data_IF_936508068401
#
_entry.id   IF_936508068401
#
_cell.length_a   1.000
_cell.length_b   1.000
_cell.length_c   1.000
_cell.angle_alpha   90.00
_cell.angle_beta   90.00
_cell.angle_gamma   90.00
#
_symmetry.space_group_name_H-M   'P 1'
#
loop_
_entity.id
_entity.type
_entity.pdbx_description
1 polymer ?
#
# COMPACT_ATOMS: atom_id res chain seq x y z
N UNK A 1 37.78 -68.42 1.68
CA UNK A 1 36.22 -68.12 1.51
C UNK A 1 36.20 -66.99 2.90
N UNK A 2 35.62 -65.65 2.00
CA UNK A 2 35.47 -64.42 2.77
C UNK A 2 33.66 -64.24 3.32
N UNK A 3 33.17 -64.12 4.40
CA UNK A 3 32.07 -64.24 4.36
C UNK A 3 31.73 -62.59 4.79
N UNK A 4 30.87 -62.13 3.85
CA UNK A 4 30.78 -60.73 3.72
C UNK A 4 29.51 -60.66 5.04
N UNK A 5 29.48 -59.91 5.89
CA UNK A 5 28.54 -59.49 6.95
C UNK A 5 27.70 -58.43 6.49
N UNK A 6 26.53 -58.61 5.69
CA UNK A 6 25.53 -56.85 5.25
C UNK A 6 24.66 -55.98 7.17
N UNK A 7 25.51 -55.22 7.26
CA UNK A 7 25.19 -54.29 8.52
C UNK A 7 23.89 -53.75 7.54
N UNK A 8 22.55 -53.94 7.55
CA UNK A 8 21.18 -53.34 7.77
C UNK A 8 21.29 -52.04 8.87
N UNK A 9 21.34 -50.91 8.23
CA UNK A 9 21.45 -49.61 8.46
C UNK A 9 20.14 -49.19 8.76
N UNK A 10 18.97 -49.38 9.74
CA UNK A 10 18.00 -48.74 9.79
C UNK A 10 17.94 -47.12 9.39
N UNK A 11 17.25 -46.56 8.44
CA UNK A 11 17.15 -45.14 8.71
C UNK A 11 15.48 -44.64 9.46
N UNK A 12 15.90 -44.59 10.59
CA UNK A 12 14.49 -43.88 11.25
C UNK A 12 14.96 -42.27 10.40
N UNK A 13 13.69 -42.20 9.63
CA UNK A 13 12.92 -41.27 9.85
C UNK A 13 12.08 -40.79 10.58
N UNK A 14 13.29 -39.39 11.33
CA UNK A 14 12.00 -38.49 12.46
C UNK A 14 11.13 -37.76 11.34
N UNK A 15 9.70 -37.64 11.02
CA UNK A 15 9.33 -36.98 10.19
C UNK A 15 9.03 -35.69 11.72
N UNK A 16 10.35 -34.25 11.46
CA UNK A 16 9.64 -33.33 12.53
C UNK A 16 8.55 -32.58 11.66
N UNK A 17 6.99 -33.16 12.40
CA UNK A 17 6.08 -32.07 12.74
C UNK A 17 6.32 -30.75 12.94
N UNK A 18 6.41 -30.07 11.63
CA UNK A 18 6.70 -28.50 11.29
C UNK A 18 5.10 -28.28 12.26
N UNK A 19 5.18 -27.88 13.64
CA UNK A 19 4.20 -26.96 14.34
C UNK A 19 4.01 -25.70 13.37
N UNK A 20 3.28 -25.73 12.18
CA UNK A 20 3.09 -24.36 11.78
C UNK A 20 1.84 -23.65 13.10
N UNK A 21 2.18 -22.60 13.25
CA UNK A 21 1.34 -21.96 14.16
C UNK A 21 0.03 -21.58 13.51
N UNK A 22 -1.04 -22.34 13.85
CA UNK A 22 -2.27 -21.74 13.34
C UNK A 22 -2.49 -20.16 13.66
N UNK A 23 -2.53 -19.34 12.47
CA UNK A 23 -2.88 -17.82 12.71
C UNK A 23 -4.10 -18.21 12.94
N UNK A 24 -4.56 -18.23 14.42
CA UNK A 24 -6.12 -17.94 14.88
C UNK A 24 -6.32 -16.75 14.15
N UNK A 25 -7.58 -16.51 13.07
CA UNK A 25 -8.15 -15.69 12.66
C UNK A 25 -8.95 -15.06 13.92
N UNK A 26 -8.48 -13.92 14.27
CA UNK A 26 -9.62 -13.54 15.32
C UNK A 26 -10.50 -12.83 14.55
N UNK A 27 -11.82 -13.39 15.12
CA UNK A 27 -13.29 -12.91 14.47
C UNK A 27 -12.84 -11.91 14.50
N UNK A 28 -13.15 -10.68 12.76
CA UNK A 28 -13.31 -9.53 12.89
C UNK A 28 -14.33 -9.19 14.30
N UNK A 29 -14.77 -7.33 15.01
CA UNK A 29 -15.31 -7.54 16.02
C UNK A 29 -16.78 -7.25 15.55
N UNK A 30 -17.71 -7.36 16.12
CA UNK A 30 -19.01 -7.67 15.54
C UNK A 30 -19.57 -6.42 15.15
N UNK A 31 -18.88 -5.39 15.57
CA UNK A 31 -19.69 -3.45 15.43
C UNK A 31 -18.78 -2.86 14.42
N UNK A 32 -18.42 -3.80 13.06
CA UNK A 32 -18.02 -3.54 11.76
C UNK A 32 -19.39 -3.71 11.54
N UNK A 33 -20.21 -2.80 11.31
CA UNK A 33 -21.38 -2.29 10.84
C UNK A 33 -21.59 -2.06 9.21
N UNK A 34 -21.43 -3.44 8.33
CA UNK A 34 -21.45 -3.34 7.16
C UNK A 34 -22.75 -2.29 6.22
N UNK A 35 -22.15 -1.27 5.97
CA UNK A 35 -23.39 -1.02 5.18
C UNK A 35 -23.34 0.89 5.20
N UNK A 36 -23.14 1.54 6.86
CA UNK A 36 -23.46 3.35 6.54
C UNK A 36 -21.74 3.31 6.40
N UNK A 37 -21.81 3.69 5.08
CA UNK A 37 -20.14 4.82 4.99
C UNK A 37 -20.79 6.32 6.01
N UNK A 38 -19.83 6.87 6.60
CA UNK A 38 -20.23 8.12 7.14
C UNK A 38 -20.02 9.06 5.85
N UNK A 39 -20.86 10.13 6.02
CA UNK A 39 -20.70 11.12 5.20
C UNK A 39 -19.17 11.61 5.54
N UNK A 40 -18.82 12.09 4.58
CA UNK A 40 -18.10 13.01 3.78
C UNK A 40 -17.69 14.35 4.60
N UNK A 41 -16.85 14.81 5.01
CA UNK A 41 -16.96 16.27 5.89
C UNK A 41 -16.97 17.39 4.97
N UNK A 42 -18.06 18.55 5.30
CA UNK A 42 -18.06 19.43 4.22
C UNK A 42 -16.77 20.29 4.05
N UNK A 43 -15.85 19.78 4.69
CA UNK A 43 -14.72 20.80 4.82
C UNK A 43 -13.74 20.45 4.27
N UNK A 44 -13.70 19.41 4.07
CA UNK A 44 -12.99 18.81 2.87
C UNK A 44 -12.50 19.34 1.47
N UNK A 45 -13.75 20.04 0.72
CA UNK A 45 -13.10 20.81 -0.42
C UNK A 45 -11.98 21.52 -0.33
N UNK A 46 -12.36 22.36 1.00
CA UNK A 46 -11.53 23.51 1.74
C UNK A 46 -9.86 22.95 1.85
N UNK A 47 -9.98 21.76 2.43
CA UNK A 47 -8.98 21.17 3.10
C UNK A 47 -8.03 20.79 1.79
N UNK A 48 -9.11 20.01 0.84
CA UNK A 48 -8.32 19.14 -0.30
C UNK A 48 -7.46 20.01 -1.05
N UNK A 49 -8.37 21.55 -1.49
CA UNK A 49 -7.69 22.65 -2.36
C UNK A 49 -6.67 23.55 -1.66
N UNK A 50 -6.47 23.76 -0.09
CA UNK A 50 -5.21 24.11 0.37
C UNK A 50 -4.05 23.33 0.62
N UNK A 51 -4.63 22.16 0.30
CA UNK A 51 -3.44 20.80 0.30
C UNK A 51 -2.94 20.82 -1.11
N UNK A 52 -3.39 21.08 -2.09
CA UNK A 52 -3.24 21.17 -3.80
C UNK A 52 -2.38 22.59 -3.98
N UNK A 53 -2.59 23.56 -2.50
CA UNK A 53 -2.37 24.91 -3.13
C UNK A 53 -0.58 24.81 -2.51
N UNK A 54 -0.62 23.86 -1.66
CA UNK A 54 0.66 24.13 -0.37
C UNK A 54 1.77 22.84 -1.33
N UNK A 55 0.64 22.04 -2.07
CA UNK A 55 1.87 20.70 -2.66
C UNK A 55 1.45 20.81 -4.11
N UNK A 56 1.66 21.56 -5.09
CA UNK A 56 1.08 21.70 -6.29
C UNK A 56 2.03 20.83 -7.31
N UNK A 57 2.36 19.76 -6.65
CA UNK A 57 3.30 18.76 -7.58
C UNK A 57 3.02 17.43 -7.26
N UNK A 58 2.96 16.33 -8.39
CA UNK A 58 3.03 14.56 -7.83
C UNK A 58 4.03 14.61 -7.11
N UNK A 59 4.10 13.87 -5.80
CA UNK A 59 5.10 13.43 -5.34
C UNK A 59 5.91 12.92 -5.66
N UNK A 60 5.46 11.69 -6.74
CA UNK A 60 6.09 10.78 -7.02
C UNK A 60 6.88 11.33 -8.48
N UNK A 61 6.34 12.20 -9.46
CA UNK A 61 7.00 12.30 -10.57
C UNK A 61 7.21 13.68 -10.78
N UNK A 62 6.34 14.48 -9.78
CA UNK A 62 6.84 16.14 -10.35
C UNK A 62 5.77 16.78 -11.23
N UNK A 63 4.80 16.15 -12.02
CA UNK A 63 4.08 16.47 -12.48
C UNK A 63 2.90 17.52 -11.51
N UNK A 64 2.36 18.58 -12.45
CA UNK A 64 2.26 19.84 -12.04
C UNK A 64 0.22 19.76 -12.63
N UNK A 65 0.26 19.01 -13.24
CA UNK A 65 -1.25 18.74 -14.09
C UNK A 65 -2.04 17.45 -13.84
N UNK A 66 -3.45 17.45 -13.58
CA UNK A 66 -4.04 16.13 -13.38
C UNK A 66 -3.59 15.38 -12.20
N UNK A 67 -3.82 16.50 -10.87
CA UNK A 67 -3.16 16.20 -9.51
C UNK A 67 -4.92 15.81 -8.58
N UNK A 68 -4.10 14.78 -8.15
CA UNK A 68 -5.35 14.24 -6.56
C UNK A 68 -4.89 14.45 -5.57
N UNK A 69 -5.72 14.83 -4.46
CA UNK A 69 -5.04 14.13 -2.93
C UNK A 69 -5.61 13.45 -2.91
N UNK A 70 -4.53 12.06 -2.12
CA UNK A 70 -5.07 10.90 -1.80
C UNK A 70 -4.65 10.77 -0.57
N UNK A 71 -6.12 10.19 0.21
CA UNK A 71 -5.32 9.43 1.70
C UNK A 71 -4.54 8.57 1.99
N UNK A 72 -3.24 8.67 2.45
CA UNK A 72 -2.46 7.60 3.05
C UNK A 72 -3.44 6.58 3.78
N UNK A 73 -3.94 6.45 4.71
CA UNK A 73 -5.65 6.25 5.58
C UNK A 73 -6.73 6.16 4.37
N UNK A 74 -6.99 5.61 4.00
CA UNK A 74 -8.50 6.00 3.34
C UNK A 74 -9.59 6.22 4.57
N UNK A 75 -10.43 6.83 4.13
CA UNK A 75 -11.42 7.53 5.12
C UNK A 75 -12.36 6.37 5.12
N UNK A 76 -12.99 5.03 4.40
CA UNK A 76 -13.39 3.83 4.82
C UNK A 76 -12.73 2.85 6.19
N UNK A 77 -11.44 3.22 6.36
CA UNK A 77 -10.70 2.97 7.30
C UNK A 77 -10.96 3.92 8.08
N UNK A 78 -10.70 4.66 8.19
CA UNK A 78 -10.34 5.80 9.23
C UNK A 78 -10.69 7.44 9.16
N UNK A 79 -12.40 7.48 8.81
CA UNK A 79 -12.95 8.54 8.89
C UNK A 79 -12.30 9.78 9.64
N UNK A 80 -11.70 9.51 10.57
CA UNK A 80 -11.28 10.98 11.39
C UNK A 80 -9.75 11.00 10.99
N UNK A 81 -8.83 10.43 10.25
CA UNK A 81 -8.17 11.27 9.45
C UNK A 81 -8.51 11.86 8.24
N UNK A 82 -9.76 12.39 8.01
CA UNK A 82 -10.48 12.51 6.05
C UNK A 82 -9.11 14.34 6.24
N UNK A 83 -9.43 14.94 7.35
CA UNK A 83 -8.92 16.12 7.03
C UNK A 83 -7.38 16.42 7.52
N UNK A 84 -6.69 15.20 8.17
CA UNK A 84 -5.65 15.18 8.80
C UNK A 84 -4.34 15.46 7.70
N UNK A 85 -3.79 16.84 7.47
CA UNK A 85 -2.60 17.33 6.67
C UNK A 85 -1.69 16.04 6.33
N UNK A 86 -1.51 15.60 7.67
CA UNK A 86 -0.47 14.40 7.60
C UNK A 86 -0.57 13.01 7.06
N UNK A 87 -2.01 12.70 6.63
CA UNK A 87 -2.52 11.72 5.85
C UNK A 87 -2.89 12.64 4.43
N UNK A 88 -2.09 13.36 3.91
CA UNK A 88 -2.90 13.35 2.24
C UNK A 88 -1.47 13.46 1.75
N UNK A 89 -1.28 12.71 0.54
CA UNK A 89 -0.75 12.93 -0.68
C UNK A 89 -0.58 13.37 -1.86
N UNK A 90 -0.39 14.19 -2.88
CA UNK A 90 -0.60 14.74 -4.15
C UNK A 90 0.07 13.86 -4.59
N UNK A 91 -0.99 13.25 -5.81
CA UNK A 91 -0.34 12.15 -6.88
C UNK A 91 -1.37 12.42 -8.19
N UNK A 92 -0.38 12.21 -9.14
CA UNK A 92 -1.52 12.76 -10.59
C UNK A 92 -2.23 11.37 -11.28
N UNK A 93 -2.87 11.28 -12.11
CA UNK A 93 -3.86 10.79 -12.68
C UNK A 93 -3.54 10.40 -14.07
N UNK A 94 -2.38 11.35 -14.55
CA UNK A 94 -2.13 11.26 -15.63
C UNK A 94 -0.36 11.85 -15.84
N UNK A 95 0.41 11.16 -15.80
CA UNK A 95 1.61 11.65 -15.86
C UNK A 95 2.91 11.75 -16.61
N UNK A 96 4.23 11.99 -16.59
CA UNK A 96 5.19 11.47 -17.65
C UNK A 96 5.35 10.04 -18.23
N UNK A 97 5.32 9.86 -19.08
CA UNK A 97 5.57 8.46 -19.40
C UNK A 97 4.18 7.57 -19.65
N UNK A 98 2.95 8.28 -19.70
CA UNK A 98 1.68 8.19 -19.29
C UNK A 98 1.34 6.89 -17.75
N UNK A 99 2.22 7.60 -16.55
CA UNK A 99 1.81 7.15 -15.55
C UNK A 99 0.94 7.58 -14.48
N UNK A 100 -0.37 7.36 -14.48
CA UNK A 100 -0.84 7.23 -13.34
C UNK A 100 -0.23 6.95 -11.81
N UNK A 101 0.25 7.97 -11.67
CA UNK A 101 0.78 7.48 -9.82
C UNK A 101 0.09 7.28 -8.89
N UNK A 102 -1.58 8.13 -8.92
CA UNK A 102 -2.65 8.23 -7.93
C UNK A 102 -2.92 6.04 -8.03
N UNK A 103 -3.22 5.38 -9.36
CA UNK A 103 -3.64 4.11 -8.95
C UNK A 103 -2.16 3.40 -9.20
N UNK A 104 -1.01 3.85 -9.74
CA UNK A 104 -0.24 2.95 -9.32
C UNK A 104 0.51 2.60 -7.78
N UNK A 105 0.83 3.80 -7.43
CA UNK A 105 1.46 4.03 -5.90
C UNK A 105 0.12 4.00 -4.92
N UNK A 106 -0.68 4.91 -4.87
CA UNK A 106 -1.69 5.05 -3.73
C UNK A 106 -2.63 3.29 -3.86
N UNK A 107 -2.95 3.01 -5.19
CA UNK A 107 -4.01 1.79 -5.18
C UNK A 107 -3.17 0.47 -6.13
N UNK A 108 -1.70 0.37 -5.64
CA UNK A 108 -0.70 -0.37 -6.09
C UNK A 108 -1.27 -1.60 -7.48
N UNK A 109 -2.01 -0.36 -8.13
CA UNK A 109 -2.57 -1.22 -9.42
C UNK A 109 -4.05 -1.37 -9.31
N UNK A 110 -4.24 -1.47 -7.99
CA UNK A 110 -6.22 -2.08 -8.12
C UNK A 110 -6.55 -1.16 -6.67
N UNK A 111 -7.60 -1.15 -7.31
CA UNK A 111 -8.35 0.51 -6.65
C UNK A 111 -9.15 -0.10 -5.35
N UNK A 112 -8.95 -1.54 -5.27
CA UNK A 112 -9.80 -2.15 -4.03
C UNK A 112 -8.10 -1.97 -3.06
N UNK A 113 -7.19 -1.70 -3.01
CA UNK A 113 -6.37 -1.75 -2.62
C UNK A 113 -6.14 -0.64 -1.64
N UNK A 114 -5.14 -0.27 -0.62
CA UNK A 114 -4.72 0.44 0.05
C UNK A 114 -3.08 0.77 -0.10
N UNK A 115 -2.23 1.41 -0.39
CA UNK A 115 -0.77 1.21 -0.11
C UNK A 115 -0.56 2.18 0.98
N UNK A 116 0.00 1.71 2.32
CA UNK A 116 0.45 2.38 3.43
C UNK A 116 1.52 3.03 3.38
N UNK A 117 2.20 2.43 2.73
CA UNK A 117 3.45 3.10 2.28
C UNK A 117 4.00 3.81 0.95
N UNK A 118 2.48 4.48 0.55
CA UNK A 118 2.60 5.38 -0.05
C UNK A 118 3.39 6.64 -0.82
N UNK A 119 4.03 7.03 0.87
CA UNK A 119 5.09 8.38 0.49
C UNK A 119 5.97 7.78 0.29
N UNK A 120 6.77 6.56 0.58
CA UNK A 120 8.04 6.00 0.67
C UNK A 120 8.27 5.58 -0.75
N UNK A 121 7.34 4.63 -1.40
CA UNK A 121 6.97 4.32 -2.35
C UNK A 121 7.35 5.90 -3.54
N UNK A 122 6.76 6.53 -3.19
CA UNK A 122 6.38 7.56 -4.64
C UNK A 122 7.83 8.59 -4.35
N UNK A 123 8.49 8.96 -2.93
CA UNK A 123 9.83 8.84 -2.83
C UNK A 123 11.01 8.65 -3.33
N UNK A 124 10.64 6.83 -3.75
CA UNK A 124 11.67 6.09 -3.93
C UNK A 124 11.48 6.18 -5.66
N UNK A 125 10.29 6.53 -6.15
CA UNK A 125 10.12 6.16 -7.48
C UNK A 125 10.74 7.64 -7.88
N UNK A 126 10.45 8.92 -7.16
CA UNK A 126 11.27 10.14 -7.54
C UNK A 126 12.61 10.41 -7.91
N UNK A 127 13.30 9.95 -6.64
CA UNK A 127 14.56 9.97 -7.11
C UNK A 127 15.41 8.99 -8.45
N UNK A 128 14.16 7.99 -8.95
CA UNK A 128 14.76 6.63 -9.85
C UNK A 128 14.51 7.99 -11.37
N UNK A 129 13.54 8.77 -11.38
CA UNK A 129 13.48 9.50 -12.18
C UNK A 129 14.43 10.66 -13.12
N UNK A 130 14.95 11.12 -11.34
CA UNK A 130 15.75 12.29 -11.51
C UNK A 130 17.21 11.65 -11.91
N UNK A 131 17.53 10.21 -11.76
CA UNK A 131 18.73 9.45 -12.84
C UNK A 131 17.96 9.24 -14.12
N UNK A 132 16.75 8.87 -14.34
CA UNK A 132 16.77 8.42 -15.72
C UNK A 132 15.14 9.16 -15.99
N UNK A 133 15.05 10.54 -16.66
CA UNK A 133 14.24 11.25 -17.20
C UNK A 133 13.27 10.20 -18.58
N UNK A 134 12.39 10.25 -18.89
CA UNK A 134 11.65 9.73 -19.87
C UNK A 134 11.98 10.64 -21.09
N UNK A 135 12.52 10.14 -21.91
CA UNK A 135 12.56 10.72 -23.42
C UNK A 135 11.40 11.04 -24.49
#
# INVERSE_FOLDING_TARGET
MKTWATTAAAWLLLIACVFVPHFSQQPMPADVVMGVSEPRSPEWPRVRAEHLRTHPACESCGQKDHLQVHHVTPFRVDPKLELDPTNLITLCTDGPCNLNCHFVWGHLGNTKCNNPNVREDAAFFRKRLENRPCD
#
